data_IF_479232433816
#
_entry.id   IF_479232433816
#
_cell.length_a   1.000
_cell.length_b   1.000
_cell.length_c   1.000
_cell.angle_alpha   90.00
_cell.angle_beta   90.00
_cell.angle_gamma   90.00
#
_symmetry.space_group_name_H-M   'P 1'
#
loop_
_entity.id
_entity.type
_entity.pdbx_description
1 polymer ?
#
# COMPACT_ATOMS: atom_id res chain seq x y z
N UNK A 1 -18.10 -16.75 8.84
CA UNK A 1 -16.74 -16.83 9.25
C UNK A 1 -16.09 -15.57 10.11
N UNK A 2 -15.93 -14.99 9.10
CA UNK A 2 -15.04 -13.52 9.09
C UNK A 2 -15.97 -12.70 10.27
N UNK A 3 -17.52 -12.39 10.49
CA UNK A 3 -18.22 -11.49 11.18
C UNK A 3 -17.87 -11.96 12.77
N UNK A 4 -17.56 -13.67 12.46
CA UNK A 4 -17.91 -13.66 13.99
C UNK A 4 -15.92 -13.75 14.74
N UNK A 5 -15.18 -13.62 13.84
CA UNK A 5 -13.79 -13.06 14.43
C UNK A 5 -14.00 -11.93 14.71
N UNK A 6 -14.52 -10.90 14.28
CA UNK A 6 -14.71 -9.44 14.58
C UNK A 6 -15.52 -9.17 15.68
N UNK A 7 -16.38 -9.90 16.27
CA UNK A 7 -17.33 -10.11 17.38
C UNK A 7 -16.60 -10.79 18.36
N UNK A 8 -15.48 -11.53 18.26
CA UNK A 8 -14.38 -12.33 19.30
C UNK A 8 -13.89 -10.74 19.76
N UNK A 9 -13.25 -10.30 19.11
CA UNK A 9 -11.96 -9.24 18.84
C UNK A 9 -12.80 -8.03 19.64
N UNK A 10 -14.02 -7.68 19.45
CA UNK A 10 -14.29 -6.60 19.90
C UNK A 10 -14.57 -6.84 21.53
N UNK A 11 -15.10 -8.21 21.90
CA UNK A 11 -15.48 -8.47 23.26
C UNK A 11 -14.14 -8.68 24.13
N UNK A 12 -13.00 -7.94 23.61
CA UNK A 12 -11.48 -8.21 24.44
C UNK A 12 -11.33 -6.70 24.96
N UNK A 13 -12.33 -5.69 24.86
CA UNK A 13 -12.44 -4.60 24.99
C UNK A 13 -13.51 -4.29 25.50
N UNK A 14 -13.48 -2.86 26.60
CA UNK A 14 -14.50 -2.88 27.69
C UNK A 14 -15.97 -2.04 26.97
N UNK A 15 -16.86 -2.51 26.85
CA UNK A 15 -18.14 -2.25 26.20
C UNK A 15 -18.37 -0.38 25.96
N UNK A 16 -18.99 -0.64 24.73
CA UNK A 16 -18.81 1.19 24.27
C UNK A 16 -17.79 1.85 23.80
N UNK A 17 -16.89 0.96 24.05
CA UNK A 17 -15.35 1.92 24.02
C UNK A 17 -14.64 1.53 22.22
N UNK A 18 -15.07 0.44 21.70
CA UNK A 18 -14.50 0.28 20.35
C UNK A 18 -15.83 0.90 19.33
N UNK A 19 -15.50 2.09 18.67
CA UNK A 19 -16.48 2.31 17.39
C UNK A 19 -16.78 1.13 16.18
N UNK A 20 -15.38 1.17 15.44
CA UNK A 20 -15.65 0.14 14.67
C UNK A 20 -14.51 -0.69 14.38
N UNK A 21 -14.39 -1.79 13.33
CA UNK A 21 -13.33 -2.81 13.37
C UNK A 21 -13.58 -3.01 12.11
N UNK A 22 -11.93 -2.75 11.34
CA UNK A 22 -11.87 -3.15 10.11
C UNK A 22 -10.76 -3.96 9.69
N UNK A 23 -10.69 -5.07 8.71
CA UNK A 23 -9.89 -5.41 7.83
C UNK A 23 -8.90 -4.14 7.00
N UNK A 24 -7.65 -3.90 7.00
CA UNK A 24 -7.29 -3.00 5.95
C UNK A 24 -5.78 -3.64 5.69
N UNK A 25 -6.14 -4.23 4.50
CA UNK A 25 -4.94 -4.86 3.76
C UNK A 25 -4.86 -6.31 4.47
N UNK A 26 -3.41 -6.90 4.99
CA UNK A 26 -3.09 -7.59 6.00
C UNK A 26 -2.96 -7.55 7.73
N UNK A 27 -3.99 -6.43 7.86
CA UNK A 27 -3.77 -5.75 9.66
C UNK A 27 -5.78 -5.97 9.21
N UNK A 28 -5.52 -5.90 10.85
CA UNK A 28 -6.91 -5.51 11.29
C UNK A 28 -6.89 -3.95 12.07
N UNK A 29 -7.79 -3.23 12.15
CA UNK A 29 -7.73 -2.28 12.30
C UNK A 29 -8.58 -2.25 13.72
N UNK A 30 -8.23 -1.85 14.78
CA UNK A 30 -9.92 -1.37 15.42
C UNK A 30 -9.89 0.17 15.88
N UNK A 31 -10.90 0.85 15.62
CA UNK A 31 -11.42 2.29 15.56
C UNK A 31 -11.49 2.18 17.27
N UNK A 32 -11.20 2.91 17.92
CA UNK A 32 -12.01 3.56 19.34
C UNK A 32 -11.74 5.36 19.63
N UNK A 33 -12.95 5.49 20.16
CA UNK A 33 -13.44 6.89 20.99
C UNK A 33 -13.06 6.51 22.29
N UNK A 34 -11.79 5.92 23.09
CA UNK A 34 -11.49 5.93 23.84
C UNK A 34 -9.59 6.26 23.96
N UNK A 35 -9.22 7.80 25.18
CA UNK A 35 -7.78 8.09 24.41
C UNK A 35 -6.74 6.88 25.43
N UNK A 36 -7.46 6.73 26.49
CA UNK A 36 -6.30 5.73 27.04
C UNK A 36 -6.46 4.08 26.10
N UNK A 37 -7.43 3.68 25.58
CA UNK A 37 -7.17 2.55 24.74
C UNK A 37 -6.09 3.16 23.42
N UNK A 38 -6.40 4.02 23.09
CA UNK A 38 -5.62 4.78 22.48
C UNK A 38 -3.86 4.89 22.44
N UNK A 39 -3.57 5.50 23.61
CA UNK A 39 -2.82 5.60 24.13
C UNK A 39 -1.58 4.32 24.28
N UNK A 40 -2.68 3.42 24.88
CA UNK A 40 -1.99 1.89 25.16
C UNK A 40 -1.85 1.05 24.38
N UNK A 41 -2.95 1.67 22.89
CA UNK A 41 -2.78 0.85 21.53
C UNK A 41 -1.78 0.01 21.19
N UNK A 42 -0.68 0.41 21.48
CA UNK A 42 0.82 -0.63 20.89
C UNK A 42 0.75 -1.86 21.68
N UNK A 43 0.65 -1.61 22.90
CA UNK A 43 0.73 -2.77 24.08
C UNK A 43 -0.27 -3.88 23.71
N UNK A 44 -1.56 -3.47 23.68
CA UNK A 44 -2.66 -4.20 23.59
C UNK A 44 -2.74 -4.42 22.39
N UNK A 45 -2.49 -4.43 20.71
CA UNK A 45 -2.39 -4.82 19.50
C UNK A 45 -1.32 -6.21 19.56
N UNK A 46 0.01 -5.46 20.15
CA UNK A 46 0.47 -6.76 20.70
C UNK A 46 0.14 -8.16 21.33
N UNK A 47 -0.58 -7.92 22.16
CA UNK A 47 -1.03 -9.19 22.89
C UNK A 47 -2.46 -9.27 21.42
N UNK A 48 -2.89 -8.65 21.04
CA UNK A 48 -4.23 -9.18 20.04
C UNK A 48 -3.31 -10.16 19.25
N UNK A 49 -1.90 -9.27 18.50
CA UNK A 49 -1.29 -10.31 17.97
C UNK A 49 -0.64 -11.50 18.31
N UNK A 50 -0.28 -11.81 19.48
CA UNK A 50 0.41 -12.90 19.97
C UNK A 50 -0.83 -13.67 19.92
N UNK A 51 -2.24 -13.63 20.10
CA UNK A 51 -3.49 -14.44 20.47
C UNK A 51 -3.92 -14.84 19.34
N UNK A 52 -4.10 -13.81 18.53
CA UNK A 52 -5.18 -14.14 17.00
C UNK A 52 -4.09 -14.30 15.72
N UNK A 53 -2.52 -14.69 15.82
CA UNK A 53 -1.86 -14.84 14.88
C UNK A 53 -2.07 -13.53 13.68
N UNK A 54 -2.46 -12.55 13.90
CA UNK A 54 -2.62 -11.46 12.59
C UNK A 54 -2.02 -10.42 13.09
N UNK A 55 -2.00 -9.64 12.41
CA UNK A 55 -1.21 -8.11 12.31
C UNK A 55 -3.04 -6.80 13.07
N UNK A 56 -2.25 -6.33 14.38
CA UNK A 56 -3.18 -5.26 15.10
C UNK A 56 -2.55 -4.14 14.87
N UNK A 57 -3.59 -3.38 14.60
CA UNK A 57 -3.48 -1.52 14.82
C UNK A 57 -4.27 -0.99 15.31
N UNK A 58 -4.48 -0.19 16.86
CA UNK A 58 -5.49 0.72 17.48
C UNK A 58 -4.94 2.21 16.48
N UNK A 59 -6.55 2.64 16.45
CA UNK A 59 -6.76 3.86 16.76
C UNK A 59 -7.78 4.40 16.87
N UNK A 60 -7.51 6.19 16.81
CA UNK A 60 -8.61 6.38 17.18
C UNK A 60 -9.62 6.88 16.22
N UNK A 61 -10.90 7.01 16.37
CA UNK A 61 -11.92 7.43 15.48
C UNK A 61 -11.90 8.54 14.62
N UNK A 62 -11.42 8.43 13.05
CA UNK A 62 -11.34 9.75 12.61
C UNK A 62 -11.94 10.84 13.15
N UNK A 63 -13.16 10.48 13.21
CA UNK A 63 -14.51 11.86 13.60
C UNK A 63 -14.34 12.57 14.84
N UNK A 64 -13.18 12.03 15.63
CA UNK A 64 -12.49 12.69 17.41
C UNK A 64 -11.18 13.00 16.62
N UNK A 65 -10.93 13.36 15.56
CA UNK A 65 -8.83 14.22 15.26
C UNK A 65 -9.40 15.33 15.30
N UNK A 66 -8.37 16.44 15.81
CA UNK A 66 -8.63 17.36 15.58
C UNK A 66 -8.28 17.72 14.29
N UNK A 67 -8.38 18.99 13.55
CA UNK A 67 -8.37 19.38 12.45
C UNK A 67 -7.01 19.00 11.77
N UNK A 68 -7.11 18.87 10.54
CA UNK A 68 -5.50 18.78 10.02
C UNK A 68 -4.32 19.17 10.11
N UNK A 69 -5.02 20.88 10.03
CA UNK A 69 -4.06 21.82 10.17
C UNK A 69 -3.26 21.47 12.02
N UNK A 70 -4.35 21.59 12.68
CA UNK A 70 -4.06 21.72 14.20
C UNK A 70 -3.16 20.66 14.58
N UNK A 71 -3.28 19.69 13.94
CA UNK A 71 -2.64 18.20 14.20
C UNK A 71 -1.14 18.55 13.38
N UNK A 72 -0.58 19.59 12.16
CA UNK A 72 0.57 19.80 11.86
C UNK A 72 1.08 20.95 12.73
N UNK A 73 0.17 21.64 13.02
CA UNK A 73 0.64 22.83 13.85
C UNK A 73 1.20 22.50 15.40
N UNK A 74 0.80 21.46 15.87
CA UNK A 74 0.58 20.64 17.36
C UNK A 74 2.29 20.10 17.21
N UNK A 75 2.57 19.34 16.00
CA UNK A 75 3.69 18.62 15.91
C UNK A 75 4.88 19.19 15.46
N UNK A 76 4.50 20.57 14.47
CA UNK A 76 5.75 21.61 14.55
C UNK A 76 6.40 22.15 15.33
N UNK A 77 5.25 22.01 16.52
CA UNK A 77 5.27 22.94 17.91
C UNK A 77 6.43 21.67 18.75
N UNK A 78 5.80 20.42 18.88
CA UNK A 78 6.02 19.72 19.52
C UNK A 78 7.91 19.04 19.34
N UNK A 79 7.90 18.54 18.03
CA UNK A 79 8.97 17.90 17.19
C UNK A 79 10.03 18.76 17.93
N UNK A 80 11.23 17.45 18.46
CA UNK A 80 12.51 18.31 18.85
C UNK A 80 13.50 19.17 17.66
N UNK A 81 14.18 19.95 17.83
CA UNK A 81 14.84 20.66 17.11
C UNK A 81 15.61 19.96 15.90
N UNK A 82 16.22 18.95 16.72
CA UNK A 82 17.42 18.25 15.99
C UNK A 82 17.05 16.93 14.90
N UNK A 83 15.82 16.96 15.37
CA UNK A 83 14.83 15.80 14.47
C UNK A 83 14.47 16.96 12.89
N UNK A 84 15.34 16.87 12.01
CA UNK A 84 15.26 17.50 10.54
C UNK A 84 14.06 17.06 9.82
N UNK A 85 12.93 17.76 10.34
CA UNK A 85 11.57 17.08 9.41
C UNK A 85 11.64 17.98 8.05
N UNK A 86 10.76 17.28 7.07
CA UNK A 86 10.80 17.64 5.86
C UNK A 86 9.36 17.94 5.83
N UNK A 87 8.60 16.91 5.78
CA UNK A 87 7.11 16.53 5.36
C UNK A 87 6.50 16.08 6.55
N UNK A 88 4.91 16.74 6.54
CA UNK A 88 3.88 16.29 7.67
C UNK A 88 3.13 15.53 6.39
N UNK A 89 2.67 14.72 6.34
CA UNK A 89 1.30 13.93 5.93
C UNK A 89 0.23 13.40 6.75
N UNK A 90 -0.61 14.35 7.20
CA UNK A 90 -2.29 13.79 8.01
C UNK A 90 -2.99 12.57 7.19
N UNK A 91 -3.15 11.62 7.45
CA UNK A 91 -4.03 10.98 6.39
C UNK A 91 -5.00 10.57 7.48
N UNK A 92 -6.14 11.25 7.62
CA UNK A 92 -7.39 11.53 8.45
C UNK A 92 -8.01 10.19 8.56
N UNK A 93 -8.26 9.89 7.57
CA UNK A 93 -9.28 8.18 7.13
C UNK A 93 -8.58 7.49 7.87
N UNK A 94 -6.90 7.12 8.23
CA UNK A 94 -6.53 6.12 8.65
C UNK A 94 -5.65 6.27 9.82
N UNK A 95 -6.07 7.41 10.56
CA UNK A 95 -5.44 8.54 11.81
C UNK A 95 -4.36 8.12 11.82
N UNK A 96 -3.64 8.65 10.84
CA UNK A 96 -2.30 8.27 11.03
C UNK A 96 -1.51 9.58 10.71
N UNK A 97 -0.40 10.05 10.94
CA UNK A 97 0.64 10.61 10.47
C UNK A 97 1.75 10.28 10.37
N UNK A 98 2.04 10.37 8.40
CA UNK A 98 3.39 9.96 8.15
C UNK A 98 4.09 11.59 7.98
N UNK A 99 5.54 11.24 8.86
CA UNK A 99 6.33 12.17 9.01
C UNK A 99 8.16 11.83 8.07
N UNK A 100 8.03 12.71 7.77
CA UNK A 100 9.41 12.07 6.54
C UNK A 100 10.35 13.36 7.17
N UNK A 101 11.76 12.71 7.56
CA UNK A 101 12.61 13.30 7.98
C UNK A 101 14.25 12.78 7.11
N UNK A 102 15.08 13.28 7.34
CA UNK A 102 16.55 13.48 7.14
C UNK A 102 17.40 12.35 8.21
N UNK A 103 17.03 12.13 9.05
CA UNK A 103 17.73 11.78 10.43
C UNK A 103 16.14 10.87 11.27
N UNK A 104 16.18 9.79 10.47
CA UNK A 104 14.74 9.20 11.31
C UNK A 104 15.29 8.45 12.52
N UNK A 105 16.50 8.23 12.97
CA UNK A 105 17.14 7.52 13.93
C UNK A 105 16.66 7.93 15.31
N UNK A 106 16.74 9.78 14.92
CA UNK A 106 16.49 10.67 16.12
C UNK A 106 14.91 10.72 16.28
N UNK A 107 14.41 9.84 16.08
CA UNK A 107 13.01 9.73 16.16
C UNK A 107 12.55 8.49 16.76
N UNK A 108 13.20 8.57 18.43
CA UNK A 108 12.72 7.36 19.76
C UNK A 108 11.30 7.14 19.70
N UNK A 109 11.15 6.17 20.35
CA UNK A 109 9.54 6.03 21.00
C UNK A 109 9.13 6.63 22.10
N UNK A 110 9.43 7.25 22.60
CA UNK A 110 9.00 8.68 23.56
C UNK A 110 8.54 9.80 23.03
N UNK A 111 9.51 10.36 21.49
CA UNK A 111 8.89 10.85 20.83
C UNK A 111 7.48 10.70 19.76
N UNK A 112 7.48 9.26 19.67
CA UNK A 112 6.13 8.92 19.37
C UNK A 112 5.32 8.99 20.05
N UNK A 113 5.11 8.17 21.20
CA UNK A 113 4.36 7.99 22.37
C UNK A 113 3.97 9.96 22.78
N UNK A 114 4.60 10.46 22.32
CA UNK A 114 4.61 11.99 22.72
C UNK A 114 3.32 12.64 21.82
N UNK A 115 4.05 12.50 20.32
CA UNK A 115 3.44 12.94 19.99
C UNK A 115 2.09 12.11 19.91
N UNK A 116 1.64 11.34 19.56
CA UNK A 116 0.41 9.96 19.70
C UNK A 116 -0.11 10.70 20.55
N UNK A 117 0.36 10.85 21.57
CA UNK A 117 -0.72 11.93 22.53
C UNK A 117 -1.42 12.95 22.50
N UNK A 118 -0.79 14.16 21.78
CA UNK A 118 -0.89 15.08 21.54
C UNK A 118 -1.69 15.22 20.48
N UNK A 119 -1.57 14.28 19.23
CA UNK A 119 -2.33 14.21 17.69
C UNK A 119 -3.60 13.61 17.77
N UNK A 120 -3.41 12.27 18.78
CA UNK A 120 -4.72 11.11 18.28
C UNK A 120 -3.93 10.29 17.09
N UNK A 121 -2.88 10.32 16.83
CA UNK A 121 -2.91 9.49 15.24
C UNK A 121 -1.47 8.93 15.42
N UNK A 122 -1.58 7.79 14.80
CA UNK A 122 -0.26 7.15 15.02
C UNK A 122 0.79 7.69 13.75
N UNK A 123 1.51 7.49 14.72
CA UNK A 123 3.20 8.12 13.76
C UNK A 123 3.62 7.05 13.18
N UNK A 124 4.08 7.42 11.97
CA UNK A 124 5.01 6.86 11.05
C UNK A 124 6.12 7.49 10.46
N UNK A 125 7.32 7.00 10.77
CA UNK A 125 8.38 8.14 10.79
C UNK A 125 8.97 7.20 9.53
N UNK A 126 9.18 8.21 8.27
CA UNK A 126 10.04 7.51 7.31
C UNK A 126 11.25 8.82 7.07
N UNK A 127 12.18 7.72 6.13
CA UNK A 127 13.09 8.56 5.42
C UNK A 127 13.25 9.33 4.25
N UNK A 128 13.63 10.71 4.35
CA UNK A 128 13.19 11.51 3.30
C UNK A 128 14.64 11.09 2.27
N UNK A 129 15.02 11.52 0.83
CA UNK A 129 16.24 11.14 0.21
C UNK A 129 16.69 12.73 0.62
N UNK A 130 18.27 12.54 0.62
CA UNK A 130 19.14 13.46 0.61
C UNK A 130 19.04 14.45 -0.40
N UNK A 131 19.02 14.00 -1.54
CA UNK A 131 18.65 14.76 -2.73
C UNK A 131 16.67 14.77 -3.14
N UNK A 132 16.55 16.14 -3.22
CA UNK A 132 15.08 16.30 -3.44
C UNK A 132 15.12 16.31 -4.55
N UNK A 133 13.74 15.51 -5.45
CA UNK A 133 13.21 14.90 -6.78
C UNK A 133 11.60 15.78 -6.91
N UNK A 134 11.44 16.68 -7.24
CA UNK A 134 9.82 17.04 -7.52
C UNK A 134 9.28 16.30 -7.58
N UNK A 135 9.53 15.34 -8.87
CA UNK A 135 8.70 14.43 -9.49
C UNK A 135 8.03 12.86 -8.04
N UNK A 136 9.22 12.48 -7.59
CA UNK A 136 9.06 11.78 -6.34
C UNK A 136 8.43 12.78 -5.15
N UNK A 137 8.39 13.82 -5.06
CA UNK A 137 8.29 14.23 -4.34
C UNK A 137 6.16 14.29 -3.97
N UNK A 138 6.05 14.98 -5.49
CA UNK A 138 4.67 14.39 -6.31
C UNK A 138 3.89 13.21 -5.93
N UNK A 139 4.74 12.60 -6.44
CA UNK A 139 4.22 10.97 -6.36
C UNK A 139 4.31 10.38 -4.79
N UNK A 140 4.90 10.77 -3.43
CA UNK A 140 4.79 10.33 -2.30
C UNK A 140 3.41 11.55 -1.91
N UNK A 141 3.39 12.73 -1.95
CA UNK A 141 2.51 13.30 -2.03
C UNK A 141 1.34 12.87 -2.31
N UNK A 142 0.77 12.25 -3.70
CA UNK A 142 -0.28 12.01 -4.03
C UNK A 142 -1.02 11.21 -3.24
N UNK A 143 -0.07 9.86 -2.91
CA UNK A 143 -0.56 9.08 -2.15
C UNK A 143 -1.67 9.52 -0.93
N UNK A 144 -1.00 10.30 0.11
CA UNK A 144 -1.22 10.93 1.19
C UNK A 144 -3.15 11.53 0.91
N UNK A 145 -3.35 12.70 -0.20
CA UNK A 145 -4.13 13.37 -0.75
C UNK A 145 -5.22 12.55 -0.94
N UNK A 146 -4.99 11.30 -1.16
CA UNK A 146 -5.83 9.88 -1.70
C UNK A 146 -5.94 9.19 -0.48
N UNK A 147 -6.06 9.48 0.75
CA UNK A 147 -6.34 8.60 1.68
C UNK A 147 -7.73 8.43 2.12
N UNK A 148 -8.60 8.97 2.29
CA UNK A 148 -10.09 8.70 1.33
C UNK A 148 -10.26 7.48 0.76
N UNK A 149 -9.79 8.08 -0.05
CA UNK A 149 -10.09 6.37 -1.14
C UNK A 149 -9.04 5.05 -0.21
N UNK A 150 -8.44 4.93 -0.33
CA UNK A 150 -7.00 4.47 0.40
C UNK A 150 -7.33 3.51 1.35
N UNK A 151 -8.37 4.34 2.25
CA UNK A 151 -9.27 3.61 3.74
C UNK A 151 -9.86 2.44 3.59
N UNK A 152 -10.74 2.77 2.38
CA UNK A 152 -11.71 2.21 1.49
C UNK A 152 -11.24 1.24 0.30
N UNK A 153 -10.38 1.03 -0.05
CA UNK A 153 -9.32 0.65 -0.71
C UNK A 153 -9.43 -0.70 -0.11
N UNK A 154 -8.28 -0.36 1.11
CA UNK A 154 -7.18 -1.50 2.01
C UNK A 154 -8.22 -2.23 2.69
N UNK A 155 -9.86 -1.68 3.02
CA UNK A 155 -10.65 -2.68 3.67
C UNK A 155 -11.64 -3.85 2.80
N UNK A 156 -11.50 -3.31 1.02
CA UNK A 156 -12.12 -4.30 0.46
C UNK A 156 -10.94 -5.08 -0.04
N UNK A 157 -9.77 -4.89 -0.20
CA UNK A 157 -8.35 -5.31 -0.25
C UNK A 157 -8.33 -6.97 1.20
N UNK A 158 -8.57 -6.34 2.48
CA UNK A 158 -8.75 -6.93 3.16
C UNK A 158 -9.86 -8.16 3.96
N UNK A 159 -10.84 -7.87 3.25
CA UNK A 159 -12.00 -8.57 3.14
C UNK A 159 -11.33 -9.72 2.20
N UNK A 160 -11.25 -9.54 1.31
CA UNK A 160 -10.69 -10.62 -0.25
C UNK A 160 -9.90 -11.74 0.30
N UNK A 161 -8.66 -10.85 1.09
CA UNK A 161 -7.84 -11.46 2.05
C UNK A 161 -8.04 -12.64 3.08
N UNK A 162 -9.13 -12.47 3.70
CA UNK A 162 -9.72 -13.04 4.92
C UNK A 162 -10.79 -14.15 4.63
N UNK A 163 -11.37 -13.82 2.91
CA UNK A 163 -12.67 -14.65 2.26
C UNK A 163 -11.94 -15.72 2.03
N UNK A 164 -10.79 -16.27 1.18
CA UNK A 164 -10.21 -17.14 0.77
C UNK A 164 -9.65 -18.09 1.22
N UNK A 165 -10.24 -18.80 2.57
CA UNK A 165 -10.05 -19.88 2.73
C UNK A 165 -11.04 -21.15 3.26
N UNK A 166 -10.57 -21.78 2.08
CA UNK A 166 -11.72 -23.30 1.79
C UNK A 166 -9.97 -24.09 2.01
N UNK A 167 -10.43 -25.04 2.54
CA UNK A 167 -9.42 -26.48 2.93
C UNK A 167 -9.39 -27.13 2.10
N UNK A 168 -9.06 -26.65 0.87
CA UNK A 168 -8.84 -27.41 -0.58
C UNK A 168 -7.68 -28.19 -0.96
N UNK A 169 -7.92 -28.83 -1.86
CA UNK A 169 -6.82 -29.41 -2.78
C UNK A 169 -5.61 -28.56 -2.39
N UNK A 170 -3.84 -29.10 -1.83
CA UNK A 170 -2.68 -28.38 -2.13
C UNK A 170 -1.86 -28.26 -3.31
N UNK A 171 -2.63 -27.62 -4.62
CA UNK A 171 -2.31 -27.75 -5.78
C UNK A 171 -1.48 -26.28 -5.63
N UNK A 172 -0.10 -26.39 -6.53
CA UNK A 172 0.61 -24.52 -6.60
C UNK A 172 0.80 -24.74 -8.56
N UNK A 173 0.86 -24.24 -9.12
CA UNK A 173 0.74 -24.08 -10.68
C UNK A 173 1.71 -22.57 -10.37
N UNK A 174 3.12 -22.48 -11.59
CA UNK A 174 3.63 -21.23 -11.85
C UNK A 174 3.54 -21.42 -13.82
N UNK A 175 2.42 -20.56 -14.30
CA UNK A 175 2.70 -19.97 -15.48
C UNK A 175 3.86 -19.45 -15.60
N UNK A 176 4.73 -18.88 -16.87
CA UNK A 176 5.37 -18.39 -17.54
C UNK A 176 4.40 -17.88 -18.52
N UNK A 177 4.54 -16.12 -18.28
CA UNK A 177 3.80 -15.34 -19.04
C UNK A 177 4.59 -14.40 -20.44
N UNK A 178 6.09 -14.28 -19.39
CA UNK A 178 7.51 -13.79 -20.20
C UNK A 178 8.81 -13.96 -19.25
N UNK A 179 9.66 -13.53 -20.10
CA UNK A 179 10.76 -13.83 -19.18
C UNK A 179 11.22 -15.35 -19.84
N UNK A 180 10.78 -16.37 -20.50
CA UNK A 180 10.79 -17.79 -20.19
C UNK A 180 12.07 -18.03 -21.57
N UNK A 181 13.36 -18.30 -20.97
CA UNK A 181 14.28 -18.20 -21.86
C UNK A 181 14.87 -16.64 -22.70
N UNK A 182 14.69 -15.58 -22.25
CA UNK A 182 14.69 -14.04 -22.92
C UNK A 182 14.87 -13.61 -21.36
N UNK A 183 15.68 -12.27 -21.65
CA UNK A 183 15.22 -10.88 -21.42
C UNK A 183 14.27 -10.05 -21.26
N UNK A 184 13.78 -9.40 -20.84
CA UNK A 184 12.86 -8.62 -20.93
C UNK A 184 11.18 -9.30 -20.33
N UNK A 185 9.74 -8.25 -20.49
CA UNK A 185 8.85 -8.43 -20.30
C UNK A 185 8.98 -9.63 -18.84
N UNK A 186 9.59 -9.47 -17.88
CA UNK A 186 9.72 -10.51 -16.94
C UNK A 186 7.78 -10.63 -16.12
N UNK A 187 6.94 -11.65 -16.20
CA UNK A 187 5.80 -11.86 -15.44
C UNK A 187 5.77 -13.49 -15.35
N UNK A 188 5.22 -13.87 -14.12
CA UNK A 188 4.33 -15.22 -13.71
C UNK A 188 3.32 -15.06 -12.95
N UNK A 189 2.53 -16.33 -13.49
CA UNK A 189 1.34 -16.48 -12.65
C UNK A 189 1.09 -17.61 -11.92
N UNK A 190 1.49 -17.58 -10.41
CA UNK A 190 1.34 -18.24 -9.59
C UNK A 190 -0.32 -18.43 -8.86
N UNK A 191 -0.45 -19.99 -8.97
CA UNK A 191 -1.60 -20.18 -9.15
C UNK A 191 -2.22 -21.19 -8.18
N UNK A 192 -3.31 -20.84 -7.05
CA UNK A 192 -3.47 -22.35 -5.91
C UNK A 192 -5.21 -22.20 -6.76
N UNK A 193 -5.75 -23.14 -5.88
CA UNK A 193 -7.50 -23.37 -6.11
C UNK A 193 -7.90 -22.21 -5.91
N UNK A 194 -7.55 -21.40 -4.92
CA UNK A 194 -8.18 -20.50 -4.00
C UNK A 194 -7.82 -18.81 -4.45
N UNK A 195 -6.58 -18.78 -5.47
CA UNK A 195 -5.75 -17.79 -5.59
C UNK A 195 -5.02 -17.38 -6.82
N UNK A 196 -4.54 -16.36 -7.49
CA UNK A 196 -3.86 -16.01 -8.53
C UNK A 196 -3.15 -14.59 -8.10
N UNK A 197 -1.88 -15.34 -8.19
CA UNK A 197 -0.90 -13.67 -7.77
C UNK A 197 -0.17 -13.85 -9.38
N UNK A 198 0.17 -12.76 -9.76
CA UNK A 198 0.95 -11.93 -10.89
C UNK A 198 2.42 -11.57 -9.87
N UNK A 199 3.16 -12.32 -10.46
CA UNK A 199 4.75 -12.34 -10.11
C UNK A 199 5.44 -11.27 -11.32
N UNK A 200 6.08 -10.03 -11.24
CA UNK A 200 6.24 -8.96 -11.85
C UNK A 200 5.35 -8.79 -13.37
N UNK A 201 5.39 -7.75 -13.57
CA UNK A 201 4.77 -7.60 -15.64
C UNK A 201 5.63 -6.35 -15.98
N UNK A 202 6.16 -6.79 -16.59
CA UNK A 202 7.27 -5.72 -17.23
C UNK A 202 7.20 -5.46 -19.12
N UNK A 203 7.75 -4.92 -19.42
CA UNK A 203 8.10 -5.02 -21.06
C UNK A 203 9.38 -5.40 -21.85
N UNK A 204 9.30 -5.91 -22.54
CA UNK A 204 9.69 -6.40 -23.71
C UNK A 204 11.08 -5.59 -24.11
N UNK A 205 12.28 -5.95 -24.32
CA UNK A 205 13.31 -5.36 -25.29
C UNK A 205 12.76 -4.57 -26.51
N UNK A 206 11.95 -5.79 -27.17
CA UNK A 206 11.24 -5.14 -28.11
C UNK A 206 10.11 -4.03 -28.00
N UNK A 207 9.98 -2.72 -28.59
CA UNK A 207 8.72 -1.79 -28.59
C UNK A 207 8.11 -2.11 -29.67
N UNK A 208 8.39 -3.59 -29.97
CA UNK A 208 7.02 -3.73 -31.39
C UNK A 208 6.85 -5.42 -31.02
N UNK A 209 6.03 -6.06 -31.73
CA UNK A 209 5.27 -7.25 -32.08
C UNK A 209 5.15 -8.42 -30.80
N UNK A 210 4.81 -9.50 -31.48
CA UNK A 210 4.40 -10.37 -29.93
C UNK A 210 5.51 -10.42 -28.69
N UNK A 211 6.49 -10.05 -28.97
CA UNK A 211 7.20 -9.90 -27.83
C UNK A 211 7.63 -8.92 -26.82
N UNK A 212 7.20 -7.89 -27.13
CA UNK A 212 7.17 -6.40 -26.37
C UNK A 212 5.78 -6.48 -24.94
N UNK A 213 5.51 -7.48 -25.09
CA UNK A 213 4.42 -7.62 -23.80
C UNK A 213 4.48 -9.32 -22.83
N UNK A 214 3.80 -9.09 -22.10
CA UNK A 214 3.57 -10.71 -21.73
C UNK A 214 2.31 -11.11 -21.81
N UNK A 215 2.20 -12.49 -22.41
CA UNK A 215 1.13 -13.07 -23.25
C UNK A 215 -0.07 -13.52 -22.38
N UNK A 216 -0.94 -12.61 -22.70
CA UNK A 216 -1.92 -12.78 -22.32
C UNK A 216 -3.34 -13.30 -22.68
N UNK A 217 -2.63 -14.32 -23.65
CA UNK A 217 -4.51 -14.97 -24.34
C UNK A 217 -3.88 -16.56 -24.14
N UNK A 218 -3.49 -16.74 -22.55
CA UNK A 218 -3.67 -17.61 -22.29
C UNK A 218 -4.92 -18.56 -21.79
N UNK A 219 -5.62 -19.59 -21.66
CA UNK A 219 -6.65 -20.25 -21.33
C UNK A 219 -6.74 -19.50 -19.60
N UNK A 220 -5.68 -19.96 -19.22
CA UNK A 220 -5.96 -20.17 -17.70
C UNK A 220 -5.41 -18.52 -17.11
N UNK A 221 -5.35 -17.58 -18.34
CA UNK A 221 -5.08 -16.36 -17.49
C UNK A 221 -6.16 -15.22 -17.99
N UNK A 222 -6.99 -14.78 -16.42
CA UNK A 222 -7.78 -13.61 -16.47
C UNK A 222 -7.41 -13.00 -15.98
N UNK A 223 -7.46 -11.59 -16.43
CA UNK A 223 -6.94 -10.76 -15.74
C UNK A 223 -7.82 -9.71 -14.39
N UNK A 224 -9.34 -10.27 -14.39
CA UNK A 224 -10.28 -10.11 -13.77
C UNK A 224 -10.38 -10.77 -12.53
N UNK A 225 -9.70 -12.33 -12.53
CA UNK A 225 -9.29 -12.70 -11.89
C UNK A 225 -8.05 -13.20 -10.84
N UNK A 226 -7.08 -12.00 -11.27
CA UNK A 226 -5.96 -11.49 -10.52
C UNK A 226 -6.04 -10.96 -9.47
N UNK A 227 -5.34 -11.90 -7.83
CA UNK A 227 -6.16 -11.07 -6.51
C UNK A 227 -5.07 -10.19 -6.19
N UNK A 228 -3.84 -10.30 -6.53
CA UNK A 228 -2.51 -8.97 -6.03
C UNK A 228 -1.65 -9.10 -7.68
N UNK A 229 -0.74 -7.91 -7.39
CA UNK A 229 0.64 -8.23 -8.31
C UNK A 229 1.75 -8.10 -7.61
N UNK A 230 2.90 -9.04 -7.29
CA UNK A 230 4.22 -8.66 -6.66
C UNK A 230 5.45 -8.11 -7.46
N UNK A 231 5.62 -6.66 -7.24
CA UNK A 231 6.80 -6.11 -8.22
C UNK A 231 8.25 -6.24 -7.34
N UNK A 232 9.34 -7.05 -7.87
CA UNK A 232 10.31 -7.37 -7.52
C UNK A 232 11.12 -6.08 -7.18
N UNK A 233 11.47 -4.76 -8.34
CA UNK A 233 11.94 -3.88 -8.67
C UNK A 233 11.37 -3.22 -9.61
N UNK A 234 11.72 -1.73 -9.76
CA UNK A 234 11.72 -0.59 -10.51
C UNK A 234 11.79 -0.66 -11.56
N UNK A 235 12.83 -1.54 -12.30
CA UNK A 235 13.10 -1.62 -13.95
C UNK A 235 12.02 -1.60 -15.04
N UNK A 236 12.05 -1.60 -15.77
CA UNK A 236 10.72 -1.53 -17.04
C UNK A 236 10.81 -3.44 -17.70
N UNK A 237 11.58 -3.66 -17.65
CA UNK A 237 11.14 -5.40 -18.11
C UNK A 237 10.87 -6.48 -16.66
N UNK A 238 10.25 -5.60 -15.89
CA UNK A 238 9.48 -5.75 -14.03
C UNK A 238 8.73 -5.30 -13.67
N UNK A 239 8.00 -3.65 -14.15
CA UNK A 239 7.21 -3.06 -13.80
C UNK A 239 6.64 -2.41 -15.19
N UNK A 240 6.92 -2.23 -15.97
CA UNK A 240 6.86 -1.40 -17.15
C UNK A 240 5.65 -1.78 -17.76
N UNK A 241 4.54 -2.73 -17.67
CA UNK A 241 3.54 -3.08 -18.45
C UNK A 241 2.40 -3.32 -17.13
N UNK A 242 2.89 -3.17 -15.40
CA UNK A 242 1.76 -3.03 -15.04
C UNK A 242 0.82 -1.71 -15.22
N UNK A 243 1.22 -0.79 -15.58
CA UNK A 243 -0.17 0.00 -15.47
C UNK A 243 -0.70 -0.18 -16.31
N UNK A 244 -1.03 -1.49 -17.17
CA UNK A 244 -1.80 -1.76 -18.53
C UNK A 244 -2.95 -2.70 -18.10
N UNK A 245 -2.71 -3.23 -17.07
CA UNK A 245 -3.73 -3.66 -16.02
C UNK A 245 -4.74 -2.92 -15.49
N UNK A 246 -4.76 -1.85 -14.84
CA UNK A 246 -5.75 -1.14 -14.65
C UNK A 246 -6.40 -0.25 -16.26
N UNK A 247 -5.87 0.11 -17.07
CA UNK A 247 -6.51 0.05 -18.30
C UNK A 247 -7.61 -0.81 -18.88
N UNK A 248 -7.13 -2.07 -18.41
CA UNK A 248 -8.42 -3.42 -18.64
C UNK A 248 -9.63 -3.30 -17.31
N UNK A 249 -9.25 -2.54 -16.72
CA UNK A 249 -10.74 -2.59 -15.67
C UNK A 249 -9.96 -3.54 -14.35
N UNK A 250 -9.09 -3.79 -14.64
CA UNK A 250 -8.45 -4.12 -12.96
C UNK A 250 -8.42 -3.27 -11.44
N UNK A 251 -8.54 -3.82 -10.98
CA UNK A 251 -8.35 -2.72 -9.35
C UNK A 251 -8.01 -3.43 -8.18
N UNK A 252 -7.24 -4.34 -8.44
CA UNK A 252 -6.22 -5.01 -7.20
C UNK A 252 -4.99 -4.67 -6.55
N UNK A 253 -4.78 -5.08 -5.76
CA UNK A 253 -3.27 -4.69 -4.70
C UNK A 253 -2.37 -4.95 -5.57
N UNK A 254 -1.50 -4.02 -5.72
CA UNK A 254 -0.25 -4.13 -5.62
C UNK A 254 0.98 -3.90 -4.65
N UNK A 255 1.80 -5.04 -4.33
CA UNK A 255 2.86 -4.97 -3.41
C UNK A 255 3.74 -5.50 -3.67
N UNK A 256 4.77 -3.76 -2.93
CA UNK A 256 6.36 -3.73 -4.14
C UNK A 256 7.20 -3.08 -2.46
N UNK A 257 7.97 -2.42 -2.72
CA UNK A 257 9.00 -2.03 -1.31
C UNK A 257 8.56 -0.17 -1.73
N UNK A 258 8.81 0.96 -0.90
CA UNK A 258 8.60 2.50 -1.04
C UNK A 258 9.61 2.60 -2.32
N UNK A 259 11.17 2.23 -2.08
CA UNK A 259 11.68 2.85 -3.30
C UNK A 259 11.25 1.96 -4.34
N UNK A 260 11.06 0.83 -4.71
CA UNK A 260 10.65 0.54 -6.00
C UNK A 260 9.13 1.32 -6.39
N UNK A 261 8.41 1.49 -5.86
CA UNK A 261 7.43 2.83 -5.79
C UNK A 261 7.47 3.87 -6.79
N UNK A 262 8.39 4.77 -5.87
CA UNK A 262 9.00 6.30 -6.51
C UNK A 262 10.06 5.86 -7.30
N UNK A 263 10.67 5.13 -7.83
CA UNK A 263 11.51 4.99 -8.79
C UNK A 263 10.20 3.82 -10.17
N UNK A 264 9.58 3.38 -9.84
CA UNK A 264 8.33 2.86 -10.66
C UNK A 264 8.22 3.87 -11.15
N UNK A 265 7.40 4.73 -10.31
CA UNK A 265 6.50 5.82 -11.10
C UNK A 265 7.06 6.83 -12.10
N UNK A 266 8.39 6.76 -11.65
CA UNK A 266 9.17 8.04 -12.39
C UNK A 266 9.78 7.33 -13.59
N UNK A 267 10.17 5.94 -13.31
CA UNK A 267 10.34 5.69 -14.91
C UNK A 267 9.10 5.29 -15.95
N UNK A 268 8.24 5.14 -15.19
CA UNK A 268 6.57 4.75 -16.26
C UNK A 268 6.22 6.04 -16.64
N UNK A 269 6.51 7.11 -15.80
CA UNK A 269 6.56 8.85 -16.62
C UNK A 269 7.01 8.94 -17.57
N UNK A 270 8.54 8.30 -17.39
CA UNK A 270 9.42 8.78 -18.33
C UNK A 270 9.20 8.07 -19.82
N UNK A 271 8.52 6.65 -19.18
CA UNK A 271 8.57 6.02 -20.50
C UNK A 271 7.63 6.55 -21.48
N UNK A 272 6.56 7.22 -20.71
CA UNK A 272 5.13 7.47 -21.91
C UNK A 272 5.83 8.95 -22.20
N UNK A 273 7.00 10.28 -21.91
CA UNK A 273 7.37 10.84 -22.45
C UNK A 273 8.23 10.72 -23.89
N UNK A 274 9.10 9.68 -23.68
CA UNK A 274 9.82 9.06 -24.32
C UNK A 274 9.05 8.05 -25.70
N UNK A 275 8.35 7.80 -25.35
CA UNK A 275 7.48 6.96 -26.16
C UNK A 275 6.82 8.03 -27.17
N UNK A 276 6.21 8.99 -26.54
CA UNK A 276 5.23 9.82 -27.23
C UNK A 276 6.56 10.93 -28.11
N UNK A 277 7.53 11.16 -27.82
CA UNK A 277 8.57 11.62 -28.22
C UNK A 277 9.15 11.03 -29.37
N UNK A 278 9.36 9.58 -29.61
CA UNK A 278 9.44 9.01 -30.62
C UNK A 278 8.22 8.67 -31.58
N UNK A 279 7.09 9.65 -31.64
CA UNK A 279 5.68 9.05 -32.11
C UNK A 279 5.12 7.61 -31.94
N UNK A 280 5.08 7.01 -30.87
CA UNK A 280 4.81 5.88 -30.71
C UNK A 280 3.84 5.71 -29.37
N UNK A 281 2.90 5.13 -29.31
CA UNK A 281 1.56 5.39 -28.55
C UNK A 281 2.18 4.40 -27.74
N UNK A 282 1.90 4.61 -26.05
CA UNK A 282 2.23 4.11 -24.89
C UNK A 282 1.24 2.84 -24.84
N UNK A 283 1.36 1.88 -24.22
CA UNK A 283 0.28 0.95 -24.12
C UNK A 283 -0.76 1.58 -22.97
N UNK A 284 -0.33 2.75 -21.80
CA UNK A 284 -1.10 3.19 -20.91
C UNK A 284 -0.64 4.57 -20.47
N UNK A 285 -1.38 5.98 -20.54
CA UNK A 285 -1.32 7.04 -20.02
C UNK A 285 -1.07 7.07 -18.27
N UNK A 286 -0.92 8.18 -18.45
CA UNK A 286 -0.44 9.13 -16.65
C UNK A 286 -1.88 8.46 -15.63
N UNK A 287 -3.01 8.65 -16.50
CA UNK A 287 -4.17 8.18 -15.75
C UNK A 287 -3.97 6.81 -14.58
N UNK A 288 -3.46 5.73 -15.51
CA UNK A 288 -2.93 3.92 -14.82
C UNK A 288 -1.56 4.38 -13.77
N UNK A 289 -0.78 5.21 -14.49
CA UNK A 289 -0.17 5.53 -13.63
C UNK A 289 -0.33 6.21 -11.70
N UNK A 290 -1.21 7.08 -11.98
CA UNK A 290 -2.22 7.14 -10.79
C UNK A 290 -2.99 6.21 -9.89
N UNK A 291 -3.27 5.24 -11.18
CA UNK A 291 -3.87 3.99 -10.51
C UNK A 291 -3.35 3.50 -9.70
N UNK A 292 -2.39 2.82 -10.31
CA UNK A 292 -0.68 2.39 -9.56
C UNK A 292 -0.12 2.83 -8.31
N UNK A 293 -0.36 3.95 -8.37
CA UNK A 293 -0.16 4.49 -6.91
C UNK A 293 -1.00 4.03 -5.74
N UNK A 294 -2.36 4.50 -6.45
CA UNK A 294 -3.37 4.13 -5.11
C UNK A 294 -3.41 2.85 -4.98
N UNK A 295 -3.29 1.88 -5.80
CA UNK A 295 -3.53 0.85 -5.29
C UNK A 295 -2.56 -0.11 -4.66
N UNK A 296 -0.84 0.44 -4.63
CA UNK A 296 0.17 0.39 -4.11
C UNK A 296 0.35 0.09 -2.64
N UNK A 297 0.47 -1.07 -2.27
CA UNK A 297 1.26 -1.39 -0.36
C UNK A 297 2.09 -1.85 -0.12
N UNK A 298 3.14 -1.06 0.33
CA UNK A 298 4.08 -0.75 0.81
C UNK A 298 4.32 -1.28 2.32
#
# INVERSE_FOLDING_TARGET
MIMIQLREIEKEFPEGTVTDIKFEAAKIVVYTNNKEIFINGIEIGKKLAQKYKKRFEIRMDPKLLPSNKEIEEKIRNAIPRDIKLKNIFVERHLSRVVLEVYNPEAVDDSVISYLRSLTLCNIIVKRTPLKSSKVIDVVRAYLHLKSDYRSKFLHEVGKRIVSTSEKGKRLTRLSILGAGREVGRSAFLLQTPESNIILDFGLGASTYGPDAYPILNLPEFDIQQIDAVIISHAHLDHIGFLPFLFKTGWKGPIYLTEPTRDIGALILLDYIKVAQKQIKQPPFSAKEIKEFLKHTIT
#
